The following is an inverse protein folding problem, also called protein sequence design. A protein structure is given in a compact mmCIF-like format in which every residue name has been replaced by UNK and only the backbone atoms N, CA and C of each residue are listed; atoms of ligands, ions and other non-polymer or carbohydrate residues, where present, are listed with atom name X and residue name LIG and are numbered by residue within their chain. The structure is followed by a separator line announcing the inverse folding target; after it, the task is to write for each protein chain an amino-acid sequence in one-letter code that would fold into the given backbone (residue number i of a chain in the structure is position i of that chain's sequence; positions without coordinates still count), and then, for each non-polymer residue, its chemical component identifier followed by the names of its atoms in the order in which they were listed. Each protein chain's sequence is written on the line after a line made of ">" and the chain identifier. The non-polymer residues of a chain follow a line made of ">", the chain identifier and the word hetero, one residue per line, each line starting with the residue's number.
data_IF_284222709266
#
_entry.id   IF_284222709266
#
_cell.length_a   1.000
_cell.length_b   1.000
_cell.length_c   1.000
_cell.angle_alpha   90.00
_cell.angle_beta   90.00
_cell.angle_gamma   90.00
#
_symmetry.space_group_name_H-M   'P 1'
#
loop_
_entity.id
_entity.type
_entity.pdbx_description
1 polymer ?
#
# COMPACT_ATOMS: atom_id res chain seq x y z
N UNK A 1 61.92 -2.33 2.39
CA UNK A 1 61.07 -3.51 2.76
C UNK A 1 59.87 -2.61 3.82
N UNK A 2 59.83 -1.53 4.31
CA UNK A 2 59.09 -1.23 4.81
C UNK A 2 57.90 0.30 3.91
N UNK A 3 58.62 0.22 2.98
CA UNK A 3 57.93 0.92 1.78
C UNK A 3 57.04 0.34 0.95
N UNK A 4 57.57 -1.03 0.40
CA UNK A 4 56.33 -1.56 0.25
C UNK A 4 55.33 -2.27 0.86
N UNK A 5 55.52 -2.40 1.81
CA UNK A 5 54.36 -2.22 2.83
C UNK A 5 53.17 -1.48 2.85
N UNK A 6 54.19 -0.03 2.89
CA UNK A 6 53.34 1.22 2.81
C UNK A 6 52.56 1.36 1.51
N UNK A 7 53.02 1.11 0.48
CA UNK A 7 52.39 1.15 -1.18
C UNK A 7 51.43 0.36 -1.03
N UNK A 8 51.54 -0.94 -0.68
CA UNK A 8 50.49 -1.62 -0.85
C UNK A 8 48.91 -1.71 0.07
N UNK A 9 49.54 -1.09 1.23
CA UNK A 9 48.18 -0.34 2.10
C UNK A 9 47.77 0.33 1.40
N UNK A 10 48.38 1.15 0.91
CA UNK A 10 47.46 2.45 0.46
C UNK A 10 47.17 1.70 -0.63
N UNK A 11 47.43 0.86 -1.86
CA UNK A 11 46.52 0.40 -3.10
C UNK A 11 45.64 -0.19 -2.32
N UNK A 12 45.60 -1.09 -1.30
CA UNK A 12 44.08 -1.81 -1.03
C UNK A 12 43.27 -0.59 -0.45
N UNK A 13 43.50 0.55 0.66
CA UNK A 13 43.15 1.24 0.76
C UNK A 13 41.94 2.26 -0.44
N UNK A 14 42.99 2.63 -1.48
CA UNK A 14 42.55 2.98 -2.56
C UNK A 14 41.15 2.16 -3.30
N UNK A 15 41.63 0.96 -3.48
CA UNK A 15 41.01 -0.07 -4.24
C UNK A 15 39.83 0.04 -3.02
N UNK A 16 39.43 -0.21 -1.87
CA UNK A 16 38.33 -0.12 -0.82
C UNK A 16 37.57 0.79 -0.96
N UNK A 17 38.11 2.25 -0.95
CA UNK A 17 37.65 3.43 -1.34
C UNK A 17 36.65 3.16 -2.50
N UNK A 18 37.15 2.53 -3.80
CA UNK A 18 36.74 2.79 -4.70
C UNK A 18 35.40 1.98 -4.94
N UNK A 19 36.02 0.65 -4.52
CA UNK A 19 34.46 -0.20 -3.99
C UNK A 19 33.62 -0.32 -3.21
N UNK A 20 33.51 0.79 -2.13
CA UNK A 20 32.81 1.40 -1.38
C UNK A 20 31.77 2.74 -2.29
N UNK A 21 32.29 3.63 -3.03
CA UNK A 21 31.63 4.33 -3.76
C UNK A 21 31.18 3.20 -4.99
N UNK A 22 31.70 2.79 -5.57
CA UNK A 22 30.97 2.02 -6.25
C UNK A 22 29.32 1.55 -5.91
N UNK A 23 29.90 1.04 -4.43
CA UNK A 23 28.60 -0.06 -4.04
C UNK A 23 27.79 1.26 -3.29
N UNK A 24 28.21 2.15 -2.55
CA UNK A 24 27.04 3.40 -2.64
C UNK A 24 26.27 3.98 -3.50
N UNK A 25 27.01 4.38 -4.84
CA UNK A 25 26.24 4.04 -6.47
C UNK A 25 25.23 2.95 -6.69
N UNK A 26 25.63 1.98 -6.77
CA UNK A 26 24.85 1.07 -7.45
C UNK A 26 23.59 0.79 -6.03
N UNK A 27 23.74 0.46 -4.75
CA UNK A 27 23.04 0.28 -4.38
C UNK A 27 21.89 0.78 -3.72
N UNK A 28 22.45 2.57 -3.47
CA UNK A 28 21.68 3.89 -3.33
C UNK A 28 21.30 4.60 -4.57
N UNK A 29 20.82 3.93 -5.78
CA UNK A 29 20.36 4.88 -6.55
C UNK A 29 19.28 5.95 -6.63
N UNK A 30 20.11 7.42 -6.14
CA UNK A 30 18.77 8.32 -6.06
C UNK A 30 17.99 8.25 -7.38
N UNK A 31 16.69 7.96 -7.30
CA UNK A 31 15.59 7.46 -8.07
C UNK A 31 15.49 9.20 -8.62
N UNK A 32 15.71 9.68 -10.16
CA UNK A 32 15.18 10.59 -10.53
C UNK A 32 13.44 10.66 -10.85
N UNK A 33 12.69 11.11 -10.09
CA UNK A 33 11.13 11.09 -10.16
C UNK A 33 10.97 12.17 -11.98
N UNK A 34 10.13 11.63 -12.94
CA UNK A 34 9.43 12.39 -13.37
C UNK A 34 9.13 13.76 -13.12
N UNK A 35 9.74 14.65 -14.06
CA UNK A 35 9.13 15.92 -13.35
C UNK A 35 7.97 15.99 -13.98
N UNK A 36 7.08 16.92 -13.13
CA UNK A 36 5.94 17.30 -13.29
C UNK A 36 4.69 16.28 -12.91
N UNK A 37 3.79 16.59 -13.42
CA UNK A 37 2.32 16.08 -13.54
C UNK A 37 1.44 15.32 -14.78
N UNK A 38 1.10 13.78 -14.74
CA UNK A 38 0.44 13.44 -16.10
C UNK A 38 -0.78 14.38 -16.12
N UNK A 39 -0.48 14.33 -17.28
CA UNK A 39 -1.54 15.35 -18.58
C UNK A 39 -2.79 14.43 -19.20
N UNK A 40 -3.65 15.12 -19.94
CA UNK A 40 -4.61 14.73 -21.13
C UNK A 40 -3.39 14.11 -22.56
N UNK A 41 -2.75 14.49 -22.19
CA UNK A 41 -1.61 14.96 -23.24
C UNK A 41 -0.60 14.10 -23.36
N UNK A 42 -0.57 13.23 -22.24
CA UNK A 42 0.55 12.31 -21.35
C UNK A 42 0.07 10.73 -21.87
N UNK A 43 -1.51 10.85 -22.55
CA UNK A 43 -1.52 9.35 -22.45
C UNK A 43 -0.96 8.36 -22.92
N UNK A 44 -0.50 7.27 -22.82
CA UNK A 44 0.31 6.10 -23.68
C UNK A 44 -0.65 5.78 -24.92
N UNK A 45 0.06 5.36 -25.89
CA UNK A 45 -0.40 4.79 -26.74
C UNK A 45 -1.48 3.11 -26.63
N UNK A 46 -2.74 3.19 -27.51
CA UNK A 46 -4.08 2.18 -26.91
C UNK A 46 -3.12 0.82 -27.29
N UNK A 47 -3.04 -0.53 -26.39
CA UNK A 47 -2.81 -1.40 -26.21
C UNK A 47 -2.98 -2.36 -28.00
N UNK A 48 -1.75 -2.09 -28.87
CA UNK A 48 -1.63 -2.84 -30.20
C UNK A 48 -2.14 -1.70 -31.11
N UNK A 49 -2.15 -0.60 -30.78
CA UNK A 49 -1.78 0.92 -31.66
C UNK A 49 -0.88 1.88 -31.53
N UNK A 50 -0.57 2.58 -32.14
CA UNK A 50 0.46 3.67 -32.06
C UNK A 50 -0.73 5.13 -31.89
N UNK A 51 -1.74 4.81 -31.94
CA UNK A 51 -2.66 5.97 -31.58
C UNK A 51 -2.79 6.56 -30.36
N UNK A 52 -2.04 7.54 -30.06
CA UNK A 52 -2.33 8.47 -28.77
C UNK A 52 -3.81 7.57 -27.68
N UNK A 53 -3.92 7.13 -26.76
CA UNK A 53 -4.54 6.65 -25.74
C UNK A 53 -5.77 8.08 -25.69
N UNK A 54 -7.29 7.35 -25.32
CA UNK A 54 -7.75 8.70 -25.02
C UNK A 54 -8.16 8.47 -23.49
N UNK A 55 -9.05 9.31 -22.79
CA UNK A 55 -9.88 9.65 -21.43
C UNK A 55 -10.81 8.15 -21.33
N UNK A 56 -10.53 7.24 -20.48
CA UNK A 56 -12.46 6.59 -20.52
C UNK A 56 -13.11 6.88 -19.28
N UNK A 57 -14.02 7.47 -19.75
CA UNK A 57 -15.25 7.56 -18.64
C UNK A 57 -15.38 6.73 -17.16
N UNK A 58 -15.36 7.43 -15.95
CA UNK A 58 -15.45 6.76 -15.05
C UNK A 58 -16.69 5.86 -15.06
N UNK A 59 -16.37 4.87 -14.51
CA UNK A 59 -17.67 3.56 -14.22
C UNK A 59 -17.79 3.43 -12.69
N UNK A 60 -16.74 4.23 -11.86
CA UNK A 60 -17.16 3.66 -10.48
C UNK A 60 -17.07 5.32 -9.93
N UNK A 61 -18.64 5.88 -8.97
CA UNK A 61 -18.80 6.81 -8.27
C UNK A 61 -18.26 6.82 -7.23
N UNK A 62 -17.78 5.50 -6.41
CA UNK A 62 -16.90 5.24 -5.45
C UNK A 62 -16.01 4.28 -5.17
N UNK A 63 -14.84 5.18 -4.28
CA UNK A 63 -13.74 4.02 -3.94
C UNK A 63 -13.32 3.93 -2.98
N UNK A 64 -13.02 2.94 -2.22
CA UNK A 64 -12.65 2.54 -0.99
C UNK A 64 -11.49 1.62 -1.39
N UNK A 65 -10.34 2.51 -0.25
CA UNK A 65 -8.97 1.51 -0.56
C UNK A 65 -9.04 0.92 0.83
N UNK A 66 -8.50 -0.59 1.23
CA UNK A 66 -8.57 -1.09 2.85
C UNK A 66 -6.95 -1.33 2.41
N UNK A 67 -6.03 -0.81 2.88
CA UNK A 67 -4.85 -0.97 3.17
C UNK A 67 -4.80 -1.84 4.37
N UNK A 68 -3.68 -2.69 4.38
CA UNK A 68 -3.35 -4.14 6.03
C UNK A 68 -1.62 -3.90 5.70
N UNK A 69 -1.46 -3.18 6.52
CA UNK A 69 0.60 -3.61 6.71
C UNK A 69 0.54 -4.86 7.19
N UNK A 70 1.87 -5.48 6.48
CA UNK A 70 2.27 -6.27 6.51
C UNK A 70 1.11 -7.56 6.46
N UNK A 71 0.39 -7.53 5.65
CA UNK A 71 -0.76 -8.25 5.00
C UNK A 71 -0.01 -9.87 3.88
N UNK A 72 0.03 -10.83 4.57
CA UNK A 72 0.85 -11.90 3.69
C UNK A 72 -0.46 -12.17 2.68
N UNK A 73 0.19 -13.02 1.35
CA UNK A 73 -0.73 -13.09 0.53
C UNK A 73 -1.46 -14.65 1.11
N UNK A 74 -0.42 -15.88 1.66
CA UNK A 74 -1.23 -16.73 2.34
C UNK A 74 -2.14 -16.86 3.52
N UNK A 75 -2.21 -15.51 3.98
CA UNK A 75 -3.09 -15.31 5.09
C UNK A 75 -4.79 -15.33 4.63
N UNK A 76 -4.60 -15.10 2.99
CA UNK A 76 -6.28 -14.73 2.36
C UNK A 76 -6.03 -15.59 1.13
N UNK A 77 -4.96 -16.08 0.31
CA UNK A 77 -4.88 -16.65 -0.85
C UNK A 77 -4.50 -18.05 -0.82
N UNK A 78 -4.67 -19.04 -0.54
CA UNK A 78 -5.77 -19.76 -1.15
C UNK A 78 -7.35 -19.30 0.21
N UNK A 79 -6.56 -19.18 1.57
CA UNK A 79 -7.14 -18.90 2.77
C UNK A 79 -7.07 -19.62 3.54
N UNK A 80 -6.82 -19.75 4.92
CA UNK A 80 -6.79 -20.59 6.04
C UNK A 80 -8.29 -20.36 6.72
N UNK A 81 -8.95 -19.56 6.67
CA UNK A 81 -10.63 -19.61 7.00
C UNK A 81 -10.38 -18.46 8.30
N UNK A 82 -9.16 -17.73 8.29
CA UNK A 82 -9.35 -16.83 9.11
C UNK A 82 -9.39 -15.64 8.94
N UNK A 83 -10.06 -15.01 7.22
CA UNK A 83 -10.89 -14.14 6.65
C UNK A 83 -11.88 -15.02 5.36
N UNK A 84 -12.54 -15.43 6.79
CA UNK A 84 -14.15 -16.20 6.36
C UNK A 84 -14.92 -15.29 4.83
N UNK A 85 -15.42 -14.40 5.47
CA UNK A 85 -16.23 -13.52 4.32
C UNK A 85 -15.50 -13.30 3.06
N UNK A 86 -14.39 -12.38 3.32
CA UNK A 86 -13.34 -12.37 1.75
C UNK A 86 -13.00 -14.02 1.21
N UNK A 87 -12.73 -15.14 2.29
CA UNK A 87 -12.79 -16.10 1.29
C UNK A 87 -13.93 -17.06 0.16
N UNK A 88 -15.34 -16.57 0.75
CA UNK A 88 -16.41 -16.60 1.01
C UNK A 88 -16.32 -15.55 -1.10
N UNK A 89 -16.43 -14.95 -0.69
CA UNK A 89 -16.22 -14.06 -2.00
C UNK A 89 -15.29 -14.22 -3.33
N UNK A 90 -14.14 -14.34 -2.53
CA UNK A 90 -13.36 -15.54 -3.89
C UNK A 90 -13.67 -16.66 -4.38
N UNK A 91 -13.55 -17.73 -3.10
CA UNK A 91 -14.11 -18.74 -4.01
C UNK A 91 -15.55 -18.90 -4.96
N UNK A 92 -16.84 -17.78 -4.45
CA UNK A 92 -17.80 -17.91 -5.21
C UNK A 92 -17.76 -16.76 -6.28
N UNK A 93 -16.59 -16.83 -6.49
CA UNK A 93 -16.57 -15.97 -7.76
C UNK A 93 -17.06 -14.48 -7.78
N UNK A 94 -17.02 -13.96 -6.87
CA UNK A 94 -17.89 -12.58 -6.37
C UNK A 94 -16.59 -11.58 -6.46
N UNK A 95 -15.12 -11.70 -6.57
CA UNK A 95 -13.96 -10.85 -6.39
C UNK A 95 -12.90 -10.93 -7.95
N UNK A 96 -12.40 -10.05 -7.87
CA UNK A 96 -11.06 -10.29 -8.87
C UNK A 96 -9.98 -10.20 -7.95
N UNK A 97 -9.14 -11.43 -7.92
CA UNK A 97 -7.65 -11.70 -6.78
C UNK A 97 -6.43 -12.31 -7.76
N UNK A 98 -5.86 -11.11 -7.19
CA UNK A 98 -4.26 -11.40 -7.53
C UNK A 98 -3.53 -11.54 -6.53
N UNK A 99 -2.23 -12.28 -7.16
CA UNK A 99 -1.18 -12.77 -6.18
C UNK A 99 -0.58 -10.78 -6.64
N UNK A 100 0.00 -9.51 -5.44
CA UNK A 100 0.83 -8.69 -6.12
C UNK A 100 2.00 -9.01 -5.10
N UNK A 101 3.06 -8.76 -6.30
CA UNK A 101 4.36 -8.41 -5.41
C UNK A 101 5.23 -7.32 -5.36
N UNK A 102 5.01 -6.68 -3.98
CA UNK A 102 5.87 -5.45 -3.60
C UNK A 102 7.32 -5.88 -3.39
N UNK A 103 7.94 -5.03 -4.62
CA UNK A 103 9.30 -4.94 -4.35
C UNK A 103 9.97 -4.56 -3.26
N UNK A 104 11.39 -4.83 -2.85
CA UNK A 104 11.44 -4.32 -1.68
C UNK A 104 12.47 -2.69 -2.13
N UNK A 105 12.49 -2.23 -0.60
CA UNK A 105 12.30 -2.38 0.10
C UNK A 105 11.02 -2.61 1.08
N UNK A 106 10.89 -3.96 1.49
CA UNK A 106 9.31 -4.04 2.01
C UNK A 106 8.93 -3.66 3.61
N UNK A 107 8.77 -2.01 3.99
CA UNK A 107 9.20 -1.29 4.23
C UNK A 107 7.51 -0.39 4.13
N UNK A 108 7.11 0.13 4.83
CA UNK A 108 5.47 1.13 4.77
C UNK A 108 5.50 2.25 3.65
N UNK A 109 6.41 3.25 3.96
CA UNK A 109 6.67 4.30 3.75
C UNK A 109 7.43 4.48 1.86
N UNK A 110 8.51 3.65 1.71
CA UNK A 110 8.53 3.02 0.35
C UNK A 110 7.77 2.88 -0.32
N UNK A 111 6.63 1.96 0.31
CA UNK A 111 5.42 1.24 -0.54
C UNK A 111 4.19 2.08 -0.51
N UNK A 112 4.10 2.44 0.40
CA UNK A 112 3.38 3.41 -0.28
C UNK A 112 3.45 4.58 -1.24
N UNK A 113 4.33 5.07 -1.04
CA UNK A 113 4.70 6.06 -2.44
C UNK A 113 5.22 5.08 -3.59
N UNK A 114 5.50 3.93 -3.97
CA UNK A 114 5.10 3.11 -4.93
C UNK A 114 3.77 2.35 -5.53
N UNK A 115 2.88 2.62 -4.83
CA UNK A 115 1.57 1.70 -4.69
C UNK A 115 0.86 3.62 -5.52
N UNK A 116 1.16 4.66 -4.39
CA UNK A 116 0.43 5.85 -5.35
C UNK A 116 1.14 6.54 -6.21
N UNK A 117 2.21 6.01 -6.82
CA UNK A 117 3.35 6.87 -7.61
C UNK A 117 2.99 5.57 -9.08
N UNK A 118 3.10 4.19 -8.89
CA UNK A 118 3.55 3.53 -9.71
C UNK A 118 5.08 3.28 -10.03
N UNK A 119 6.25 3.76 -9.08
CA UNK A 119 7.27 3.57 -8.93
C UNK A 119 8.04 2.75 -8.40
N UNK A 120 9.44 2.39 -9.09
CA UNK A 120 9.97 1.64 -8.22
C UNK A 120 10.43 1.95 -6.42
N UNK A 121 10.15 1.44 -5.52
CA UNK A 121 10.81 2.13 -4.41
C UNK A 121 12.30 1.70 -4.46
N UNK A 122 13.10 2.58 -3.28
CA UNK A 122 14.79 2.98 -3.62
C UNK A 122 14.91 2.40 -1.66
N UNK A 123 16.12 1.94 -1.89
CA UNK A 123 16.30 1.73 -0.06
C UNK A 123 17.16 3.22 0.61
N UNK A 124 16.98 3.96 -0.33
CA UNK A 124 17.42 5.67 -0.84
C UNK A 124 15.81 5.79 -0.12
N UNK A 125 14.79 5.92 -0.21
CA UNK A 125 13.41 6.27 0.32
C UNK A 125 13.36 6.22 2.34
N UNK A 126 14.33 4.56 2.28
CA UNK A 126 14.23 4.67 3.91
C UNK A 126 14.72 5.36 4.91
N UNK A 127 16.78 5.89 3.90
CA UNK A 127 17.60 6.92 4.83
C UNK A 127 16.87 8.35 4.86
N UNK A 128 16.20 8.32 3.60
CA UNK A 128 15.69 9.74 3.38
C UNK A 128 14.29 10.40 4.35
N UNK A 129 13.88 9.07 4.88
CA UNK A 129 12.74 9.51 5.60
C UNK A 129 12.99 10.78 6.40
N UNK A 130 13.89 10.59 6.66
CA UNK A 130 14.29 11.75 8.20
C UNK A 130 14.15 13.01 7.22
N UNK A 131 14.29 13.68 5.89
CA UNK A 131 14.62 14.66 5.94
C UNK A 131 13.51 15.75 4.80
N UNK A 132 12.45 14.97 4.27
CA UNK A 132 11.50 15.46 3.75
C UNK A 132 9.94 15.34 3.98
N UNK A 133 9.43 14.96 4.23
CA UNK A 133 8.27 14.43 4.35
C UNK A 133 7.14 14.23 3.06
N UNK A 134 6.83 15.61 2.28
CA UNK A 134 6.53 15.59 1.01
C UNK A 134 6.90 15.02 0.43
N UNK A 135 5.91 14.41 -0.68
CA UNK A 135 6.18 13.62 -2.09
C UNK A 135 5.94 14.70 -3.01
N UNK A 136 6.87 14.97 -3.87
CA UNK A 136 7.07 16.04 -4.94
C UNK A 136 6.57 15.23 -6.11
N UNK A 137 6.63 13.88 -6.29
CA UNK A 137 6.27 12.98 -7.34
C UNK A 137 5.01 13.02 -8.33
N UNK A 138 4.43 13.12 -9.25
CA UNK A 138 3.11 12.48 -9.56
C UNK A 138 2.30 11.32 -9.18
N UNK A 139 1.45 11.72 -8.85
CA UNK A 139 1.07 10.22 -7.49
C UNK A 139 -0.44 10.26 -7.65
N UNK A 140 -1.29 9.78 -7.77
CA UNK A 140 -2.73 9.28 -7.83
C UNK A 140 -3.49 9.90 -7.26
N UNK A 141 -3.12 10.22 -5.83
CA UNK A 141 -3.93 11.34 -4.42
C UNK A 141 -4.11 12.88 -5.15
N UNK A 142 -2.82 13.19 -5.71
CA UNK A 142 -2.73 14.35 -6.64
C UNK A 142 -3.26 14.14 -7.97
N UNK A 143 -3.66 13.72 -8.85
CA UNK A 143 -4.38 13.75 -10.02
C UNK A 143 -6.01 13.51 -9.45
N UNK A 144 -6.55 12.65 -8.74
CA UNK A 144 -7.72 12.30 -7.72
C UNK A 144 -8.14 14.22 -7.50
N UNK A 145 -7.66 14.76 -6.68
CA UNK A 145 -7.75 16.10 -6.01
C UNK A 145 -8.13 16.88 -7.40
N UNK A 146 -6.69 17.11 -7.93
CA UNK A 146 -7.09 17.96 -9.57
C UNK A 146 -8.09 17.24 -10.15
N UNK A 147 -8.43 16.30 -10.55
CA UNK A 147 -10.25 15.91 -11.19
C UNK A 147 -11.11 16.16 -9.98
N UNK A 148 -10.79 16.69 -9.01
CA UNK A 148 -11.93 17.73 -8.00
C UNK A 148 -12.59 16.32 -7.31
N UNK A 149 -12.06 15.40 -7.33
CA UNK A 149 -12.51 14.05 -6.11
C UNK A 149 -12.09 14.37 -4.88
N UNK A 150 -13.17 14.14 -4.05
CA UNK A 150 -12.72 14.66 -2.53
C UNK A 150 -12.67 13.19 -1.92
N UNK A 151 -11.47 13.31 -1.28
CA UNK A 151 -10.49 12.02 -0.56
C UNK A 151 -10.49 12.10 0.96
N UNK A 152 -10.84 11.53 1.74
CA UNK A 152 -11.05 11.28 3.26
C UNK A 152 -10.05 9.66 3.43
N UNK A 153 -8.79 10.18 4.84
CA UNK A 153 -7.87 9.47 5.26
C UNK A 153 -8.00 9.15 6.34
N UNK A 154 -8.09 7.53 6.19
CA UNK A 154 -7.62 7.17 7.96
C UNK A 154 -6.47 6.33 8.35
N UNK A 155 -5.74 6.56 9.14
CA UNK A 155 -4.59 5.89 9.21
C UNK A 155 -3.19 5.72 9.54
N UNK A 156 -1.83 4.93 9.19
CA UNK A 156 -0.80 5.66 9.48
C UNK A 156 -0.39 6.87 9.03
N UNK A 157 -0.05 7.90 10.34
CA UNK A 157 0.33 9.42 9.51
C UNK A 157 1.10 9.62 8.55
N UNK A 158 1.93 8.47 8.31
CA UNK A 158 2.91 8.37 7.48
C UNK A 158 1.75 9.48 5.80
N UNK A 159 0.79 8.78 5.85
CA UNK A 159 0.25 9.43 4.85
C UNK A 159 -0.04 10.49 4.16
N UNK A 160 -0.31 12.11 5.55
CA UNK A 160 -0.70 12.73 5.90
C UNK A 160 0.58 13.46 5.39
N UNK A 161 1.72 13.04 5.88
CA UNK A 161 3.04 13.66 6.09
C UNK A 161 3.47 13.41 4.25
N UNK A 162 3.22 12.60 3.54
CA UNK A 162 3.69 11.82 2.47
C UNK A 162 2.71 12.79 1.32
N UNK A 163 1.26 13.04 1.56
CA UNK A 163 0.76 13.82 0.49
C UNK A 163 -0.17 15.08 1.89
N UNK A 164 0.27 16.03 1.35
CA UNK A 164 -0.30 17.13 2.55
C UNK A 164 -1.40 17.98 1.64
N UNK A 165 -2.02 18.01 1.99
CA UNK A 165 -3.60 19.11 1.50
C UNK A 165 -4.00 18.01 0.22
N UNK A 166 -4.40 17.02 -0.26
CA UNK A 166 -5.16 16.07 -0.94
C UNK A 166 -6.32 15.33 -0.03
N UNK A 167 -6.21 15.51 1.22
CA UNK A 167 -7.36 14.92 2.40
C UNK A 167 -8.18 16.02 2.69
N UNK A 168 -9.57 16.04 2.35
CA UNK A 168 -10.72 16.58 3.00
C UNK A 168 -10.81 16.58 4.51
N UNK A 169 -11.30 15.14 4.60
CA UNK A 169 -11.05 14.99 6.25
C UNK A 169 -10.02 13.67 6.17
N UNK A 170 -9.17 14.22 7.24
CA UNK A 170 -8.31 13.16 7.65
C UNK A 170 -8.00 12.76 9.00
N UNK A 171 -7.27 11.97 9.38
CA UNK A 171 -6.68 11.37 10.84
C UNK A 171 -6.21 10.73 10.63
N UNK A 172 -4.65 10.67 11.93
CA UNK A 172 -3.65 10.00 11.57
C UNK A 172 -3.20 9.23 13.09
N UNK A 173 -2.75 7.71 12.77
CA UNK A 173 -2.61 6.61 14.05
C UNK A 173 -1.18 7.11 14.03
N UNK A 174 -0.18 7.20 15.17
CA UNK A 174 0.75 6.75 15.48
C UNK A 174 1.42 5.52 15.32
N UNK A 175 2.14 4.85 14.62
CA UNK A 175 2.40 3.81 14.42
C UNK A 175 4.25 3.26 14.98
N UNK A 176 4.69 4.56 15.85
CA UNK A 176 6.05 4.33 16.94
C UNK A 176 5.71 3.31 17.96
N UNK A 177 4.56 2.67 18.51
CA UNK A 177 4.67 1.71 19.75
C UNK A 177 4.23 0.55 19.20
N UNK A 178 4.79 -0.58 18.53
CA UNK A 178 4.36 -1.43 18.48
C UNK A 178 4.02 -2.79 19.74
N UNK A 179 3.69 -2.23 20.29
CA UNK A 179 2.98 -3.06 21.43
C UNK A 179 1.50 -2.71 21.48
N UNK A 180 0.96 -1.38 20.68
CA UNK A 180 -0.44 -1.16 20.62
C UNK A 180 -0.77 -1.87 19.13
N UNK A 181 -1.62 -3.09 19.33
CA UNK A 181 -2.15 -3.53 17.88
C UNK A 181 -3.82 -3.79 18.07
N UNK A 182 -3.76 -2.65 18.92
CA UNK A 182 -5.84 -2.53 18.94
C UNK A 182 -6.22 -1.52 19.12
N UNK A 183 -5.28 -0.18 19.48
CA UNK A 183 -5.55 1.00 19.85
C UNK A 183 -5.73 1.93 17.90
N UNK A 184 -4.32 1.60 17.61
CA UNK A 184 -4.47 1.59 16.33
C UNK A 184 -5.26 1.50 15.17
N UNK A 185 -5.74 0.14 15.55
CA UNK A 185 -6.59 -0.08 14.28
C UNK A 185 -8.51 0.66 14.88
N UNK A 186 -8.55 0.38 16.22
CA UNK A 186 -9.65 1.69 16.36
C UNK A 186 -9.93 2.90 16.05
N UNK A 187 -8.59 3.44 16.08
CA UNK A 187 -8.22 5.12 15.85
C UNK A 187 -8.59 4.86 14.41
N UNK A 188 -8.61 4.05 13.43
CA UNK A 188 -9.02 4.21 12.27
C UNK A 188 -10.70 3.57 11.97
N UNK A 189 -10.85 2.67 12.90
CA UNK A 189 -12.35 1.94 12.77
C UNK A 189 -13.36 2.95 13.22
N UNK A 190 -12.92 3.63 14.07
CA UNK A 190 -14.25 4.64 14.73
C UNK A 190 -14.60 5.54 13.62
N UNK A 191 -14.05 5.95 12.86
CA UNK A 191 -14.88 7.21 11.47
C UNK A 191 -15.55 6.32 10.90
N UNK A 192 -15.60 4.89 10.71
CA UNK A 192 -16.30 4.19 9.06
C UNK A 192 -17.82 4.63 9.76
N UNK A 193 -18.30 4.10 10.74
CA UNK A 193 -20.02 4.43 11.03
C UNK A 193 -20.52 5.94 10.20
N UNK A 194 -19.68 6.94 10.59
CA UNK A 194 -19.89 8.69 9.85
C UNK A 194 -19.73 8.35 8.64
N UNK A 195 -18.27 8.19 8.17
CA UNK A 195 -18.41 8.41 6.88
C UNK A 195 -19.13 7.34 5.67
N UNK A 196 -19.31 5.91 6.15
CA UNK A 196 -20.18 5.45 5.07
C UNK A 196 -21.25 5.86 5.24
N UNK A 197 -22.09 6.25 6.15
CA UNK A 197 -23.19 7.67 6.32
C UNK A 197 -23.11 8.62 5.55
N UNK A 198 -21.94 9.05 4.88
CA UNK A 198 -21.79 9.95 4.74
C UNK A 198 -22.00 10.22 3.32
N UNK A 199 -22.20 11.39 2.13
CA UNK A 199 -22.62 11.67 1.11
C UNK A 199 -21.58 12.46 0.06
N UNK A 200 -20.23 13.13 0.66
CA UNK A 200 -19.78 13.62 0.85
C UNK A 200 -18.47 13.63 -0.10
N UNK A 201 -18.10 12.38 -0.21
CA UNK A 201 -16.86 12.22 -0.40
C UNK A 201 -16.60 10.90 -2.03
N UNK A 202 -15.99 10.64 -2.60
CA UNK A 202 -15.78 10.02 -3.72
C UNK A 202 -14.67 8.47 -3.45
N UNK A 203 -13.57 9.03 -2.93
CA UNK A 203 -12.55 8.09 -2.33
C UNK A 203 -12.23 8.02 -0.56
N UNK A 204 -12.18 6.98 -0.16
CA UNK A 204 -11.57 6.85 1.18
C UNK A 204 -10.74 5.66 0.94
N UNK A 205 -9.68 5.88 1.76
CA UNK A 205 -8.42 5.24 2.23
C UNK A 205 -7.87 4.83 3.72
N UNK A 206 -8.13 3.71 4.08
CA UNK A 206 -8.04 3.32 5.34
C UNK A 206 -6.84 2.26 5.49
N UNK A 207 -6.09 2.75 6.43
CA UNK A 207 -4.24 2.16 6.57
C UNK A 207 -4.52 1.90 7.77
N UNK A 208 -4.46 -0.07 8.09
CA UNK A 208 -4.49 -0.72 9.39
C UNK A 208 -3.09 -1.09 9.69
N UNK A 209 -2.59 -1.18 11.00
CA UNK A 209 -1.47 -1.48 11.08
C UNK A 209 -1.34 -2.70 11.99
N UNK A 210 -2.31 -3.18 12.94
CA UNK A 210 -2.21 -4.04 14.11
C UNK A 210 -1.67 -5.24 14.16
N UNK A 211 -1.85 -5.70 12.32
CA UNK A 211 -1.46 -7.04 11.63
C UNK A 211 0.03 -6.60 11.77
N UNK A 212 0.78 -5.75 11.04
CA UNK A 212 2.23 -5.24 11.52
C UNK A 212 2.96 -5.62 13.01
N UNK A 213 2.33 -4.61 13.47
CA UNK A 213 2.11 -4.46 14.67
C UNK A 213 2.28 -5.86 15.62
N UNK A 214 1.62 -6.97 15.84
CA UNK A 214 1.84 -8.59 16.27
C UNK A 214 2.40 -9.30 15.53
N UNK A 215 2.72 -8.58 13.85
CA UNK A 215 4.24 -9.53 13.15
C UNK A 215 5.33 -9.31 14.51
N UNK A 216 5.78 -8.15 14.33
CA UNK A 216 6.93 -7.58 15.06
C UNK A 216 6.96 -8.24 16.65
N UNK A 217 5.55 -8.16 17.72
CA UNK A 217 5.53 -8.37 18.94
C UNK A 217 5.80 -10.40 18.96
N UNK A 218 5.13 -10.60 18.19
CA UNK A 218 5.26 -12.28 18.30
C UNK A 218 5.12 -13.47 16.89
N UNK A 219 5.29 -12.76 16.02
CA UNK A 219 5.23 -13.19 14.24
C UNK A 219 4.25 -13.81 13.88
N UNK A 220 3.97 -14.33 12.89
CA UNK A 220 2.83 -14.89 12.06
C UNK A 220 2.06 -15.74 12.21
N UNK A 221 2.68 -16.94 12.95
CA UNK A 221 2.44 -17.73 13.56
C UNK A 221 1.77 -18.00 15.21
N UNK A 222 1.62 -16.54 15.51
CA UNK A 222 0.86 -15.89 16.83
C UNK A 222 -0.41 -16.66 16.78
N UNK A 223 -1.32 -16.73 18.15
CA UNK A 223 -2.35 -17.03 18.33
C UNK A 223 -3.36 -15.86 18.17
N UNK A 224 -1.99 -14.45 18.17
CA UNK A 224 -2.81 -13.00 17.84
C UNK A 224 -3.61 -12.98 16.37
N UNK A 225 -3.06 -13.39 15.61
CA UNK A 225 -2.84 -13.24 14.16
C UNK A 225 -4.44 -13.97 13.60
N UNK A 226 -5.04 -14.90 14.10
CA UNK A 226 -5.82 -15.60 13.84
C UNK A 226 -7.40 -14.54 14.33
N UNK A 227 -7.13 -13.67 15.46
CA UNK A 227 -8.25 -12.57 15.81
C UNK A 227 -8.44 -11.54 14.75
N UNK A 228 -6.64 -10.76 14.84
CA UNK A 228 -6.48 -9.53 14.37
C UNK A 228 -6.90 -10.00 12.71
N UNK A 229 -6.82 -11.09 11.94
CA UNK A 229 -7.55 -11.33 10.65
C UNK A 229 -8.90 -11.57 10.54
N UNK A 230 -9.64 -11.64 11.44
CA UNK A 230 -11.13 -11.98 12.01
C UNK A 230 -11.55 -10.42 11.90
N UNK A 231 -11.05 -9.69 12.73
CA UNK A 231 -11.08 -8.07 12.73
C UNK A 231 -11.27 -7.67 10.97
N UNK A 232 -10.39 -7.51 10.57
CA UNK A 232 -10.32 -6.98 9.03
C UNK A 232 -10.58 -7.30 8.46
N UNK A 233 -11.29 -8.37 8.58
CA UNK A 233 -12.58 -9.21 7.89
C UNK A 233 -13.81 -8.81 7.98
N UNK A 234 -14.28 -8.95 9.29
CA UNK A 234 -14.99 -8.01 9.51
C UNK A 234 -15.30 -6.28 9.40
N UNK A 235 -14.19 -6.12 9.41
CA UNK A 235 -14.19 -4.43 9.13
C UNK A 235 -14.45 -4.16 7.20
N UNK A 236 -14.09 -5.53 6.72
CA UNK A 236 -14.41 -5.53 5.24
C UNK A 236 -15.51 -5.71 5.27
N UNK A 237 -16.36 -6.57 5.62
CA UNK A 237 -17.67 -7.28 5.48
C UNK A 237 -18.94 -5.69 5.56
N UNK A 238 -18.32 -4.96 6.67
CA UNK A 238 -19.35 -4.18 6.84
C UNK A 238 -19.23 -2.91 5.41
N UNK A 239 -17.84 -2.89 5.34
CA UNK A 239 -18.17 -2.03 4.31
C UNK A 239 -18.73 -2.17 2.99
N UNK A 240 -17.89 -3.37 2.80
CA UNK A 240 -18.72 -4.13 1.53
C UNK A 240 -20.41 -4.10 1.61
N UNK A 241 -20.77 -4.51 2.43
CA UNK A 241 -22.15 -4.39 2.54
C UNK A 241 -22.81 -3.35 2.75
N UNK A 242 -22.48 -2.20 3.47
CA UNK A 242 -22.81 -0.59 3.24
C UNK A 242 -22.81 -0.41 1.60
N UNK A 243 -22.02 -0.42 0.90
CA UNK A 243 -21.75 0.02 -0.84
C UNK A 243 -22.35 -0.48 -1.49
N UNK A 244 -22.80 -2.04 -0.96
CA UNK A 244 -24.15 -2.61 -1.59
C UNK A 244 -25.56 -2.01 -1.85
N UNK A 245 -25.63 -1.76 -0.22
CA UNK A 245 -26.66 -1.01 -0.02
C UNK A 245 -26.74 0.35 -0.46
N UNK A 246 -25.96 1.10 -0.24
CA UNK A 246 -25.18 2.81 -1.01
C UNK A 246 -25.88 2.64 -2.31
N UNK A 247 -25.22 1.58 -2.99
CA UNK A 247 -25.06 1.38 -4.36
C UNK A 247 -26.62 1.08 -5.23
N UNK A 248 -27.46 0.57 -4.23
CA UNK A 248 -28.87 0.10 -4.57
C UNK A 248 -29.64 0.94 -4.28
N UNK A 249 -29.21 2.13 -3.39
CA UNK A 249 -30.42 2.87 -2.93
C UNK A 249 -30.20 4.41 -3.95
N UNK A 250 -28.92 4.71 -4.57
CA UNK A 250 -28.42 5.52 -4.78
C UNK A 250 -28.48 5.94 -6.22
N UNK A 251 -28.45 3.92 -6.89
CA UNK A 251 -28.13 3.66 -8.67
C UNK A 251 -26.57 4.02 -9.06
N UNK A 252 -25.87 4.02 -7.94
CA UNK A 252 -24.18 4.43 -8.11
C UNK A 252 -23.57 3.05 -8.17
N UNK A 253 -22.23 3.21 -8.56
CA UNK A 253 -21.29 1.67 -8.41
C UNK A 253 -19.81 2.17 -7.48
N UNK A 254 -19.86 1.36 -7.00
CA UNK A 254 -18.76 1.35 -5.69
C UNK A 254 -17.57 0.25 -5.79
N UNK A 255 -16.08 0.28 -5.31
CA UNK A 255 -15.72 -0.80 -5.72
C UNK A 255 -14.49 -0.57 -4.18
N UNK A 256 -14.07 -1.63 -3.86
CA UNK A 256 -13.20 -1.97 -2.77
C UNK A 256 -11.84 -2.49 -3.23
N UNK A 257 -10.49 -1.91 -3.01
CA UNK A 257 -9.53 -2.65 -3.35
C UNK A 257 -9.09 -2.97 -1.77
N UNK A 258 -8.90 -4.32 -1.63
CA UNK A 258 -8.31 -4.79 -0.50
C UNK A 258 -6.54 -5.21 -0.63
N UNK A 259 -5.68 -4.64 -0.46
CA UNK A 259 -4.11 -4.82 -0.75
C UNK A 259 -3.24 -4.73 0.90
N UNK A 260 -1.95 -5.58 0.69
CA UNK A 260 -0.86 -5.41 1.81
C UNK A 260 -0.11 -4.47 0.94
N UNK A 261 0.51 -3.73 1.51
CA UNK A 261 2.03 -2.37 1.26
C UNK A 261 3.14 -3.13 1.06
N UNK A 262 2.81 -4.24 2.06
CA UNK A 262 4.19 -5.81 2.01
C UNK A 262 3.20 -6.72 2.90
N UNK A 263 3.95 -7.80 2.81
CA UNK A 263 4.03 -8.85 4.22
C UNK A 263 5.07 -8.74 5.29
N UNK A 264 5.32 -9.92 5.81
CA UNK A 264 6.23 -10.17 6.84
C UNK A 264 6.78 -11.44 6.17
N UNK A 265 7.90 -11.98 7.20
CA UNK A 265 8.71 -12.62 7.34
C UNK A 265 7.97 -13.77 8.17
N UNK A 266 9.02 -15.04 8.19
CA UNK A 266 8.17 -15.98 9.19
C UNK A 266 8.70 -15.82 10.89
N UNK A 267 10.23 -14.70 10.68
CA UNK A 267 10.07 -14.50 12.81
C UNK A 267 9.24 -12.71 12.40
N UNK A 268 8.41 -12.66 12.26
CA UNK A 268 7.66 -11.25 12.06
C UNK A 268 8.36 -10.06 11.45
N UNK A 269 9.25 -9.82 11.22
CA UNK A 269 10.38 -8.83 10.93
C UNK A 269 9.85 -8.48 9.22
N UNK A 270 10.31 -7.15 8.46
CA UNK A 270 10.41 -6.97 6.92
C UNK A 270 11.19 -5.92 6.62
N UNK A 271 11.17 -5.13 5.24
CA UNK A 271 12.27 -4.76 4.95
C UNK A 271 13.19 -5.73 3.97
N UNK A 272 12.87 -7.07 3.53
CA UNK A 272 14.05 -7.71 2.72
C UNK A 272 13.13 -7.66 1.56
N UNK A 273 13.53 -9.22 1.16
CA UNK A 273 12.80 -9.62 -0.21
C UNK A 273 12.44 -11.61 -0.35
N UNK A 274 12.35 -11.84 1.29
CA UNK A 274 11.89 -13.12 0.84
C UNK A 274 10.19 -13.26 0.38
N UNK A 275 10.05 -14.19 -0.48
CA UNK A 275 8.44 -14.92 -0.67
C UNK A 275 7.46 -14.39 0.55
N UNK A 276 7.31 -14.21 1.50
CA UNK A 276 6.28 -14.34 2.35
C UNK A 276 6.00 -12.19 2.44
N UNK A 277 7.79 -11.63 2.37
CA UNK A 277 7.63 -10.52 2.89
C UNK A 277 6.87 -9.50 1.59
N UNK A 278 7.06 -10.26 0.65
CA UNK A 278 7.14 -9.64 -1.52
C UNK A 278 5.55 -9.94 -1.69
N UNK A 279 4.78 -10.96 -1.24
CA UNK A 279 3.60 -11.27 -1.94
C UNK A 279 2.82 -11.12 -1.04
N UNK A 280 1.38 -10.07 -1.59
CA UNK A 280 0.50 -10.08 -1.00
C UNK A 280 -0.75 -9.90 -1.63
N UNK A 281 -2.02 -10.16 -1.07
CA UNK A 281 -3.36 -10.01 -1.57
C UNK A 281 -3.63 -8.30 -2.22
N UNK A 282 -3.79 -8.93 -3.33
CA UNK A 282 -4.62 -7.82 -4.71
C UNK A 282 -6.23 -8.19 -4.90
N UNK A 283 -7.16 -7.74 -3.84
CA UNK A 283 -8.69 -8.08 -3.86
C UNK A 283 -9.55 -6.79 -4.63
N UNK A 284 -10.17 -7.10 -5.42
CA UNK A 284 -10.95 -6.32 -6.11
C UNK A 284 -12.36 -6.41 -5.42
N UNK A 285 -13.35 -6.12 -5.02
CA UNK A 285 -15.32 -6.01 -4.76
C UNK A 285 -15.75 -4.96 -5.37
N UNK A 286 -16.66 -5.60 -5.93
CA UNK A 286 -17.71 -4.92 -6.26
C UNK A 286 -19.14 -5.54 -6.69
N UNK A 287 -20.16 -4.92 -6.78
CA UNK A 287 -21.32 -5.32 -7.21
C UNK A 287 -21.18 -6.02 -8.46
N UNK A 288 -20.21 -5.03 -9.26
CA UNK A 288 -20.55 -5.17 -11.10
C UNK A 288 -19.01 -6.78 -11.23
N UNK A 289 -18.83 -7.16 -10.48
CA UNK A 289 -18.00 -7.95 -10.25
C UNK A 289 -18.42 -9.83 -10.19
N UNK A 290 -19.96 -9.69 -10.51
CA UNK A 290 -20.56 -11.04 -10.42
C UNK A 290 -19.68 -11.80 -12.12
N UNK A 291 -19.31 -13.17 -11.64
CA UNK A 291 -18.49 -13.94 -12.33
C UNK A 291 -16.91 -13.48 -12.72
N UNK A 292 -16.05 -12.85 -11.74
CA UNK A 292 -15.28 -12.03 -11.24
C UNK A 292 -14.22 -13.92 -11.49
N UNK A 293 -13.01 -13.71 -12.27
CA UNK A 293 -11.94 -15.08 -11.58
C UNK A 293 -11.22 -14.78 -10.33
N UNK A 294 -12.27 -15.09 -9.61
CA UNK A 294 -11.73 -14.68 -7.87
C UNK A 294 -10.67 -16.35 -8.00
#
# INVERSE_FOLDING_TARGET
>A
MEVHRSLVVVVLLVVQYIGLVLFLKGFFPIKQAIPGSASLSSFPPEPGSDAPGSPVDAVLDRLVIVLIDALRADFVLPGDGRMKYLNELVRNNESLSFLAKAHPPTVTMPRIKALMTGGIPGFIDVLLNSLSTELQEDNLLAQLTAAGKKIVFFGDDTWIKLFPGNFMRSDGTNSFFVSDYTEVDDNVTRHLGKELSSKDWDVMILHYLGLDHIGHLAGPSSPLIGPKLQEMDDILRDIHRNLIHWDQEMGTHSAIVLCGDHGMSDSGSHGGASLPETLTPLVFLSSRLKDGRG
#
